data_IF_214486841756
#
_entry.id   IF_214486841756
#
_cell.length_a   1.000
_cell.length_b   1.000
_cell.length_c   1.000
_cell.angle_alpha   90.00
_cell.angle_beta   90.00
_cell.angle_gamma   90.00
#
_symmetry.space_group_name_H-M   'P 1'
#
loop_
_entity.id
_entity.type
_entity.pdbx_description
1 polymer ?
#
# COMPACT_ATOMS: atom_id res chain seq x y z
N UNK A 1 3.18 -9.67 -7.24
CA UNK A 1 2.54 -10.93 -6.44
C UNK A 1 2.19 -11.80 -7.21
N UNK A 2 2.61 -13.22 -6.73
CA UNK A 2 2.63 -14.34 -7.36
C UNK A 2 1.40 -15.39 -6.87
N UNK A 3 0.45 -14.37 -6.87
CA UNK A 3 -0.77 -15.22 -6.15
C UNK A 3 -0.83 -16.18 -4.83
N UNK A 4 0.17 -16.32 -4.16
CA UNK A 4 0.41 -17.16 -3.07
C UNK A 4 -0.50 -16.00 -1.66
N UNK A 5 -1.39 -17.05 -1.62
CA UNK A 5 -2.41 -16.51 -0.33
C UNK A 5 -2.40 -17.52 0.43
N UNK A 6 -1.64 -17.83 0.89
CA UNK A 6 -0.67 -18.52 1.98
C UNK A 6 -0.41 -17.59 3.24
N UNK A 7 -0.59 -16.71 2.96
CA UNK A 7 0.08 -15.57 3.90
C UNK A 7 -0.27 -13.89 3.69
N UNK A 8 -1.33 -14.06 2.70
CA UNK A 8 -1.90 -12.56 2.30
C UNK A 8 -2.46 -12.14 3.95
N UNK A 9 -2.69 -11.03 3.96
CA UNK A 9 -2.19 -10.05 5.62
C UNK A 9 -2.91 -8.70 4.50
N UNK A 10 -3.41 -8.98 3.58
CA UNK A 10 -4.43 -7.82 2.83
C UNK A 10 -6.17 -7.45 3.37
N UNK A 11 -5.95 -5.82 3.47
CA UNK A 11 -7.23 -5.41 3.70
C UNK A 11 -6.88 -4.05 2.50
N UNK A 12 -8.10 -4.11 2.12
CA UNK A 12 -9.17 -2.94 1.35
C UNK A 12 -10.38 -1.79 1.29
N UNK A 13 -10.05 -0.79 1.72
CA UNK A 13 -10.75 0.39 1.70
C UNK A 13 -11.12 1.39 0.69
N UNK A 14 -12.26 1.75 0.77
CA UNK A 14 -12.41 2.92 -0.01
C UNK A 14 -12.23 4.06 0.39
N UNK A 15 -11.89 5.26 -0.12
CA UNK A 15 -11.18 6.40 0.32
C UNK A 15 -12.23 7.75 0.43
N UNK A 16 -12.39 8.55 1.59
CA UNK A 16 -14.15 9.32 1.26
C UNK A 16 -13.30 10.55 1.24
N UNK A 17 -12.29 10.59 -0.16
CA UNK A 17 -11.85 11.52 -1.54
C UNK A 17 -11.55 10.66 -2.34
N UNK A 18 -11.61 11.32 -3.29
CA UNK A 18 -11.14 11.64 -4.70
C UNK A 18 -9.68 11.36 -5.00
N UNK A 19 -9.34 10.31 -5.10
CA UNK A 19 -7.57 10.26 -5.17
C UNK A 19 -6.97 10.94 -6.67
N UNK A 20 -7.88 11.24 -7.37
CA UNK A 20 -7.21 11.63 -8.58
C UNK A 20 -7.26 12.87 -8.74
N UNK A 21 -7.77 14.08 -7.72
CA UNK A 21 -8.17 15.36 -8.00
C UNK A 21 -7.10 16.00 -7.38
N UNK A 22 -6.54 15.58 -5.86
CA UNK A 22 -5.26 16.56 -5.66
C UNK A 22 -4.24 15.50 -4.74
N UNK A 23 -3.23 15.78 -4.24
CA UNK A 23 -2.28 15.26 -3.62
C UNK A 23 -2.89 15.09 -2.38
N UNK A 24 -2.29 13.88 -1.71
CA UNK A 24 -3.12 13.20 -0.03
C UNK A 24 -1.68 12.34 0.40
N UNK A 25 -1.63 12.65 1.50
CA UNK A 25 -0.29 11.97 2.70
C UNK A 25 -0.82 10.57 2.78
N UNK A 26 -0.22 9.42 2.46
CA UNK A 26 -0.04 8.78 2.57
C UNK A 26 1.54 8.19 2.95
N UNK A 27 1.51 7.75 4.61
CA UNK A 27 2.44 7.76 4.94
C UNK A 27 2.59 6.05 6.59
N UNK A 28 3.64 6.05 6.82
CA UNK A 28 3.99 4.55 7.50
C UNK A 28 5.01 4.83 8.53
N UNK A 29 4.13 5.01 9.16
CA UNK A 29 4.94 4.48 10.97
C UNK A 29 5.12 3.30 11.46
N UNK A 30 6.28 2.87 10.91
CA UNK A 30 6.64 1.87 11.51
C UNK A 30 7.79 1.73 12.67
N UNK A 31 7.58 0.58 13.70
CA UNK A 31 8.66 0.92 15.20
C UNK A 31 8.65 -0.73 15.75
N UNK A 32 9.41 -0.62 16.77
CA UNK A 32 9.76 -1.69 17.06
C UNK A 32 8.40 -2.76 17.91
N UNK A 33 7.20 -1.66 17.98
CA UNK A 33 5.81 -1.65 18.85
C UNK A 33 4.69 -2.21 18.02
N UNK A 34 4.73 -1.28 17.23
CA UNK A 34 3.38 -1.67 16.08
C UNK A 34 3.61 -0.64 14.34
N UNK A 35 3.25 -0.90 13.66
CA UNK A 35 3.15 -0.61 12.65
C UNK A 35 1.59 0.34 12.03
N UNK A 36 1.90 1.31 11.82
CA UNK A 36 0.07 2.41 11.36
C UNK A 36 0.54 2.46 10.34
N UNK A 37 -0.67 2.59 9.15
CA UNK A 37 -0.76 2.88 7.97
C UNK A 37 -1.67 4.15 7.91
N UNK A 38 -1.17 5.39 7.66
CA UNK A 38 -2.22 6.94 7.94
C UNK A 38 -2.33 7.43 6.06
N UNK A 39 -3.68 7.92 5.98
CA UNK A 39 -4.00 8.76 5.12
C UNK A 39 -4.24 9.91 5.56
N UNK A 40 -4.08 11.17 5.03
CA UNK A 40 -3.69 12.25 5.72
C UNK A 40 -4.24 12.51 7.52
N UNK A 41 -2.84 11.77 7.86
CA UNK A 41 -3.25 11.55 9.23
C UNK A 41 -4.28 10.92 10.25
N UNK A 42 -5.75 10.60 9.18
CA UNK A 42 -6.10 9.90 9.58
C UNK A 42 -5.58 7.94 9.73
N UNK A 43 -5.51 7.40 10.83
CA UNK A 43 -5.02 5.56 11.04
C UNK A 43 -5.94 5.23 10.61
N UNK A 44 -5.86 4.45 9.04
CA UNK A 44 -6.40 3.40 8.32
C UNK A 44 -6.23 2.33 8.99
N UNK A 45 -4.55 1.84 9.37
CA UNK A 45 -4.65 0.07 9.76
C UNK A 45 -3.72 0.29 10.89
N UNK A 46 -3.74 -0.43 11.92
CA UNK A 46 -2.51 -0.63 12.99
C UNK A 46 -2.60 -2.51 13.11
N UNK A 47 -0.89 -2.47 12.84
CA UNK A 47 -0.41 -3.80 13.24
C UNK A 47 0.02 -3.33 14.64
N UNK A 48 -0.43 -4.16 16.21
CA UNK A 48 0.52 -4.58 17.12
C UNK A 48 1.04 -5.36 16.95
N UNK A 49 3.10 -4.83 17.52
CA UNK A 49 3.63 -6.14 17.47
C UNK A 49 3.34 -6.97 18.86
N UNK A 50 3.00 -8.29 18.33
CA UNK A 50 2.54 -9.68 19.52
C UNK A 50 3.74 -10.50 20.09
N UNK A 51 4.45 -11.30 20.41
CA UNK A 51 5.12 -12.44 20.74
C UNK A 51 4.96 -13.62 19.85
N UNK A 52 3.30 -14.24 19.92
CA UNK A 52 2.97 -15.01 18.78
C UNK A 52 2.92 -15.07 17.07
N UNK A 53 3.44 -13.57 16.66
CA UNK A 53 4.03 -13.04 15.66
C UNK A 53 5.28 -13.70 15.26
N UNK A 54 6.23 -13.69 16.02
CA UNK A 54 7.45 -14.06 15.88
C UNK A 54 8.45 -13.62 14.77
N UNK A 55 8.53 -14.10 13.83
CA UNK A 55 9.25 -13.91 12.98
C UNK A 55 8.58 -13.28 12.17
N UNK A 56 7.11 -12.98 11.82
CA UNK A 56 6.12 -12.34 10.76
C UNK A 56 6.09 -11.49 10.84
N UNK A 57 6.71 -10.66 12.54
CA UNK A 57 6.64 -8.66 12.39
C UNK A 57 7.84 -8.22 11.58
N UNK A 58 7.95 -7.66 11.03
CA UNK A 58 9.54 -6.99 9.90
C UNK A 58 10.33 -6.27 11.10
N UNK A 59 11.16 -7.04 11.31
CA UNK A 59 11.85 -6.40 12.44
C UNK A 59 13.82 -5.63 12.01
N UNK A 60 13.66 -6.13 10.27
CA UNK A 60 14.84 -6.05 9.72
C UNK A 60 15.10 -4.68 8.37
N UNK A 61 15.96 -4.03 8.48
CA UNK A 61 16.34 -2.55 8.05
C UNK A 61 15.47 -2.80 6.41
N UNK A 62 15.40 -2.04 5.75
CA UNK A 62 13.95 -2.29 4.52
C UNK A 62 14.40 -0.59 3.97
N UNK A 63 14.05 -0.95 2.64
CA UNK A 63 13.73 0.72 1.70
C UNK A 63 12.93 0.78 1.24
N UNK A 64 12.89 2.00 0.79
CA UNK A 64 11.33 2.22 0.27
C UNK A 64 11.30 2.54 -1.16
N UNK A 65 10.25 1.76 -2.12
CA UNK A 65 10.08 2.15 -3.24
C UNK A 65 8.76 2.20 -3.61
N UNK A 66 8.34 3.10 -4.91
CA UNK A 66 7.14 3.84 -5.44
C UNK A 66 7.64 3.54 -7.09
N UNK A 67 6.42 2.16 -7.33
CA UNK A 67 6.69 1.86 -8.82
C UNK A 67 4.83 1.99 -9.10
N UNK A 68 4.85 2.22 -10.70
CA UNK A 68 3.72 2.75 -11.51
C UNK A 68 3.67 0.71 -12.21
N UNK A 69 3.25 -0.07 -12.29
CA UNK A 69 3.44 -1.54 -13.45
C UNK A 69 2.03 -1.80 -13.21
N UNK A 70 1.64 -2.84 -14.46
CA UNK A 70 0.70 -3.67 -14.75
C UNK A 70 0.44 -4.83 -14.61
N UNK A 71 -0.80 -5.11 -13.16
CA UNK A 71 -0.94 -5.87 -12.43
C UNK A 71 -2.27 -6.19 -13.12
N UNK A 72 -2.84 -6.45 -14.34
CA UNK A 72 -4.20 -6.70 -15.43
C UNK A 72 -4.45 -8.39 -14.55
N UNK A 73 -3.60 -9.29 -13.94
CA UNK A 73 -4.12 -10.36 -13.70
C UNK A 73 -5.13 -10.58 -12.22
N UNK A 74 -5.06 -9.25 -11.32
CA UNK A 74 -5.76 -9.62 -10.22
C UNK A 74 -6.21 -8.28 -9.33
N UNK A 75 -5.89 -6.92 -10.09
CA UNK A 75 -5.37 -5.62 -9.63
C UNK A 75 -7.19 -5.15 -9.67
N UNK A 76 -8.11 -4.94 -10.32
CA UNK A 76 -9.14 -4.58 -10.72
C UNK A 76 -10.42 -5.64 -10.81
N UNK A 77 -11.16 -5.41 -9.57
CA UNK A 77 -12.06 -6.86 -9.47
C UNK A 77 -12.02 -7.72 -9.61
N UNK A 78 -10.80 -8.63 -9.04
CA UNK A 78 -9.98 -9.49 -9.33
C UNK A 78 -9.03 -9.72 -10.47
N UNK A 79 -9.03 -8.92 -11.13
CA UNK A 79 -8.70 -8.98 -12.60
C UNK A 79 -9.47 -9.61 -14.14
N UNK A 80 -10.60 -9.18 -13.66
CA UNK A 80 -11.65 -8.88 -14.74
C UNK A 80 -11.74 -8.22 -15.74
N UNK A 81 -11.08 -7.31 -15.12
CA UNK A 81 -10.89 -5.94 -15.95
C UNK A 81 -9.10 -5.62 -16.32
N UNK A 82 -8.98 -5.86 -17.42
CA UNK A 82 -7.75 -5.91 -17.61
C UNK A 82 -7.38 -4.37 -17.81
N UNK A 83 -5.96 -3.80 -17.80
CA UNK A 83 -5.45 -2.59 -18.30
C UNK A 83 -5.73 -2.45 -20.22
N UNK A 84 -6.09 -1.17 -20.03
CA UNK A 84 -6.35 -0.98 -21.73
C UNK A 84 -5.17 0.08 -22.21
N UNK A 85 -4.64 -0.17 -23.04
CA UNK A 85 -3.31 0.45 -23.32
C UNK A 85 -3.75 1.64 -24.00
N UNK A 86 -4.72 1.75 -24.48
CA UNK A 86 -5.58 2.80 -25.44
C UNK A 86 -5.47 3.89 -25.07
N UNK A 87 -5.59 3.72 -23.64
CA UNK A 87 -5.62 5.26 -22.55
C UNK A 87 -4.27 5.70 -21.75
N UNK A 88 -3.39 5.60 -22.71
CA UNK A 88 -2.11 5.74 -21.54
C UNK A 88 -1.82 6.97 -22.12
N UNK A 89 -0.63 7.98 -21.76
CA UNK A 89 0.16 7.42 -20.76
C UNK A 89 -0.86 7.28 -19.35
N UNK A 90 -0.24 6.25 -18.21
CA UNK A 90 -0.60 5.98 -16.81
C UNK A 90 0.38 6.73 -16.07
N UNK A 91 -0.17 8.06 -15.37
CA UNK A 91 0.40 8.90 -14.97
C UNK A 91 0.52 8.81 -13.65
N UNK A 92 1.46 8.60 -12.20
CA UNK A 92 1.24 8.67 -11.05
C UNK A 92 2.30 9.96 -10.46
N UNK A 93 2.07 10.98 -9.74
CA UNK A 93 2.73 12.40 -9.43
C UNK A 93 3.10 11.65 -7.69
N UNK A 94 4.18 12.18 -7.31
CA UNK A 94 5.04 11.89 -5.80
C UNK A 94 5.54 13.40 -5.71
N UNK A 95 4.92 13.91 -4.66
CA UNK A 95 5.82 15.22 -4.15
C UNK A 95 6.24 14.79 -2.51
N UNK A 96 6.81 16.19 -1.71
CA UNK A 96 6.69 15.99 -0.21
C UNK A 96 7.52 14.90 0.71
N UNK A 97 7.90 14.43 -0.28
CA UNK A 97 9.19 13.02 0.22
C UNK A 97 9.31 13.29 1.97
N UNK A 98 8.68 12.69 3.09
CA UNK A 98 9.64 12.85 4.08
C UNK A 98 9.88 11.10 4.90
N UNK A 99 11.53 11.78 5.39
CA UNK A 99 12.28 10.37 5.84
C UNK A 99 12.63 10.51 7.06
N UNK A 100 12.13 9.88 8.79
CA UNK A 100 12.31 10.25 9.69
C UNK A 100 12.82 9.33 10.22
#
# INVERSE_FOLDING_TARGET
GNGSTSRGREERYTLWFDPTEDFHQYSILWTRKNIIFYVDHVPIREITRSEAMGGDYPSKPMSLYATIWDASSWATDGGKYPVKYEFEPFVSEFTDFVLE
#
